data_IF_500074397552
#
_entry.id   IF_500074397552
#
_cell.length_a   1.000
_cell.length_b   1.000
_cell.length_c   1.000
_cell.angle_alpha   90.00
_cell.angle_beta   90.00
_cell.angle_gamma   90.00
#
_symmetry.space_group_name_H-M   'P 1'
#
loop_
_entity.id
_entity.type
_entity.pdbx_description
1 polymer ?
#
# COMPACT_ATOMS: atom_id res chain seq x y z
N UNK A 1 -15.75 -10.14 43.52
CA UNK A 1 -16.52 -9.07 42.61
C UNK A 1 -16.30 -7.88 43.33
N UNK A 2 -15.60 -7.25 42.94
CA UNK A 2 -15.70 -5.85 43.70
C UNK A 2 -15.76 -4.67 42.46
N UNK A 3 -17.36 -4.31 42.39
CA UNK A 3 -17.38 -2.59 41.73
C UNK A 3 -16.89 -1.61 42.34
N UNK A 4 -15.55 -1.12 41.78
CA UNK A 4 -15.35 0.54 41.91
C UNK A 4 -16.43 1.36 41.36
N UNK A 5 -16.92 2.07 42.46
CA UNK A 5 -17.84 3.18 41.71
C UNK A 5 -17.08 4.64 42.30
N UNK A 6 -16.70 5.03 41.68
CA UNK A 6 -15.81 6.92 40.90
C UNK A 6 -16.68 7.75 41.43
N UNK A 7 -16.12 8.54 42.82
CA UNK A 7 -17.35 9.04 43.34
C UNK A 7 -16.66 10.56 42.42
N UNK A 8 -16.84 11.00 41.51
CA UNK A 8 -16.56 11.99 40.85
C UNK A 8 -17.11 13.26 42.01
N UNK A 9 -16.13 14.43 42.19
CA UNK A 9 -16.38 15.34 42.70
C UNK A 9 -17.52 16.49 42.00
N UNK A 10 -18.46 17.18 42.04
CA UNK A 10 -19.02 17.99 41.74
C UNK A 10 -18.26 18.90 40.85
N UNK A 11 -18.63 19.62 39.83
CA UNK A 11 -17.94 20.59 39.08
C UNK A 11 -18.20 21.94 39.99
N UNK A 12 -16.73 23.11 40.34
CA UNK A 12 -17.03 23.66 41.28
C UNK A 12 -17.76 24.98 40.41
N UNK A 13 -18.95 25.83 41.21
CA UNK A 13 -19.88 26.79 40.68
C UNK A 13 -19.22 27.37 39.44
N UNK A 14 -17.83 28.02 39.66
CA UNK A 14 -17.07 29.19 38.84
C UNK A 14 -16.95 28.04 37.71
N UNK A 15 -16.19 26.59 37.73
CA UNK A 15 -16.41 25.74 36.39
C UNK A 15 -17.49 25.66 35.81
N UNK A 16 -18.86 25.81 36.26
CA UNK A 16 -19.95 25.40 35.52
C UNK A 16 -20.71 26.61 34.91
N UNK A 17 -20.33 27.86 35.05
CA UNK A 17 -20.35 28.96 34.89
C UNK A 17 -19.25 29.59 33.54
N UNK A 18 -18.19 29.05 33.61
CA UNK A 18 -17.44 29.20 32.67
C UNK A 18 -17.80 27.77 31.73
N UNK A 19 -18.10 26.44 31.89
CA UNK A 19 -18.60 25.90 30.87
C UNK A 19 -20.10 25.82 30.20
N UNK A 20 -20.93 26.65 30.69
CA UNK A 20 -22.01 27.58 29.94
C UNK A 20 -21.81 28.61 29.36
N UNK A 21 -21.03 29.49 29.34
CA UNK A 21 -20.35 30.59 28.39
C UNK A 21 -19.78 30.00 27.49
N UNK A 22 -18.54 28.77 27.15
CA UNK A 22 -17.93 28.34 26.17
C UNK A 22 -18.90 27.22 25.52
N UNK A 23 -20.03 26.68 26.70
CA UNK A 23 -20.80 26.02 25.53
C UNK A 23 -21.64 26.84 24.63
N UNK A 24 -21.88 28.12 25.01
CA UNK A 24 -22.78 29.04 24.40
C UNK A 24 -21.98 29.37 22.94
N UNK A 25 -20.50 29.66 23.09
CA UNK A 25 -19.90 30.30 22.44
C UNK A 25 -19.60 28.95 21.27
N UNK A 26 -19.36 27.40 21.59
CA UNK A 26 -18.88 26.09 21.29
C UNK A 26 -20.45 25.65 20.79
N UNK A 27 -20.77 26.39 19.84
CA UNK A 27 -22.22 25.92 18.71
C UNK A 27 -21.20 24.83 17.57
N UNK A 28 -21.07 23.63 18.07
CA UNK A 28 -20.30 22.64 17.06
C UNK A 28 -19.92 23.06 15.78
N UNK A 29 -19.07 22.77 14.75
CA UNK A 29 -18.34 22.95 13.69
C UNK A 29 -19.36 23.06 12.52
N UNK A 30 -19.66 24.02 12.10
CA UNK A 30 -20.75 24.18 11.10
C UNK A 30 -20.73 23.69 9.70
N UNK A 31 -19.08 23.40 9.63
CA UNK A 31 -19.26 23.26 8.60
C UNK A 31 -17.85 21.60 8.88
N UNK A 32 -18.29 20.56 9.08
CA UNK A 32 -16.96 19.34 9.58
C UNK A 32 -16.54 18.59 8.21
N UNK A 33 -16.96 18.93 6.61
CA UNK A 33 -16.63 18.31 5.53
C UNK A 33 -15.35 18.04 5.45
N UNK A 34 -13.79 19.76 5.77
CA UNK A 34 -13.55 19.33 5.73
C UNK A 34 -12.35 18.63 7.27
N UNK A 35 -12.93 18.65 8.25
CA UNK A 35 -12.51 17.92 9.91
C UNK A 35 -12.72 16.75 9.32
N UNK A 36 -13.93 16.47 9.42
CA UNK A 36 -14.63 14.54 9.42
C UNK A 36 -13.00 13.71 8.95
N UNK A 37 -12.89 14.04 7.96
CA UNK A 37 -11.34 13.46 6.91
C UNK A 37 -10.68 13.36 7.86
N UNK A 38 -10.02 14.11 9.28
CA UNK A 38 -9.17 14.12 9.61
C UNK A 38 -8.91 12.98 10.58
N UNK A 39 -10.18 12.56 11.46
CA UNK A 39 -10.19 11.41 12.18
C UNK A 39 -9.64 10.32 11.21
N UNK A 40 -10.01 9.90 9.98
CA UNK A 40 -9.55 9.17 8.50
C UNK A 40 -8.28 9.21 8.23
N UNK A 41 -7.70 10.64 8.60
CA UNK A 41 -6.56 10.73 8.22
C UNK A 41 -4.91 10.12 9.40
N UNK A 42 -6.04 9.81 10.70
CA UNK A 42 -4.90 9.59 11.79
C UNK A 42 -5.23 7.73 12.34
N UNK A 43 -6.78 7.66 12.04
CA UNK A 43 -7.16 6.31 12.70
C UNK A 43 -7.14 4.32 12.68
N UNK A 44 -7.42 4.50 10.79
CA UNK A 44 -8.10 3.92 10.41
C UNK A 44 -7.42 3.43 8.58
N UNK A 45 -6.15 4.34 7.98
CA UNK A 45 -6.20 4.52 6.76
C UNK A 45 -4.58 4.60 7.02
N UNK A 46 -3.63 3.65 7.64
CA UNK A 46 -2.14 3.72 7.83
C UNK A 46 -1.62 2.22 7.50
N UNK A 47 -2.26 1.09 6.81
CA UNK A 47 -1.99 -0.29 6.86
C UNK A 47 -0.95 -0.38 6.11
N UNK A 48 -1.36 0.58 4.80
CA UNK A 48 -0.70 0.37 3.32
C UNK A 48 0.25 0.95 3.30
N UNK A 49 0.68 2.64 4.21
CA UNK A 49 2.07 2.70 4.28
C UNK A 49 3.08 1.97 5.12
N UNK A 50 4.37 2.23 4.81
CA UNK A 50 5.34 1.44 5.47
C UNK A 50 6.29 2.43 5.48
N UNK A 51 7.56 2.27 6.19
CA UNK A 51 8.44 3.17 6.07
C UNK A 51 9.41 3.69 4.86
N UNK A 52 9.38 2.40 3.29
CA UNK A 52 10.13 2.94 2.46
C UNK A 52 8.80 3.91 1.52
N UNK A 53 7.79 4.34 1.90
CA UNK A 53 7.09 5.53 1.73
C UNK A 53 6.95 6.82 2.04
N UNK A 54 6.67 7.63 1.41
CA UNK A 54 6.03 8.63 1.71
C UNK A 54 4.91 9.63 1.82
N UNK A 55 4.50 9.51 3.47
CA UNK A 55 3.65 10.14 3.29
C UNK A 55 2.64 10.89 2.86
N UNK A 56 3.97 11.97 3.00
CA UNK A 56 3.16 13.33 1.93
C UNK A 56 2.79 13.20 0.38
N UNK A 57 3.88 12.07 -0.30
CA UNK A 57 3.52 12.01 -1.84
C UNK A 57 2.07 11.23 -1.59
N UNK A 58 1.88 10.08 -0.93
CA UNK A 58 0.58 9.63 -0.29
C UNK A 58 -0.64 10.46 -0.41
N UNK A 59 -0.61 11.41 0.17
CA UNK A 59 -1.43 12.39 0.70
C UNK A 59 -1.71 13.24 -0.83
N UNK A 60 -0.90 13.75 -1.67
CA UNK A 60 -0.91 14.50 -2.19
C UNK A 60 -1.64 13.48 -3.81
N UNK A 61 -1.09 12.46 -3.89
CA UNK A 61 -1.96 11.39 -4.76
C UNK A 61 -3.42 11.35 -4.77
N UNK A 62 -3.45 11.04 -3.17
CA UNK A 62 -4.87 10.72 -2.68
C UNK A 62 -5.87 12.06 -3.36
N UNK A 63 -5.03 13.54 -2.77
CA UNK A 63 -5.65 14.73 -3.28
C UNK A 63 -6.07 15.58 -4.49
N UNK A 64 -4.81 14.36 -5.30
CA UNK A 64 -5.02 14.72 -7.03
C UNK A 64 -6.27 13.64 -7.18
N UNK A 65 -6.76 12.79 -6.49
CA UNK A 65 -7.37 11.65 -7.06
C UNK A 65 -8.93 12.03 -6.44
N UNK A 66 -9.11 12.45 -5.77
CA UNK A 66 -10.29 13.34 -5.67
C UNK A 66 -10.29 14.29 -5.77
N UNK A 67 -9.39 15.25 -6.39
CA UNK A 67 -9.51 16.50 -7.31
C UNK A 67 -10.01 16.02 -9.10
N UNK A 68 -9.36 15.37 -9.14
CA UNK A 68 -9.49 14.80 -10.81
C UNK A 68 -11.07 13.96 -10.44
N UNK A 69 -11.28 13.24 -9.68
CA UNK A 69 -12.99 12.49 -9.85
C UNK A 69 -13.64 12.86 -9.05
N UNK A 70 -13.71 13.83 -8.26
CA UNK A 70 -14.98 14.48 -7.58
C UNK A 70 -15.75 13.71 -7.18
N UNK A 71 -15.41 13.00 -5.99
CA UNK A 71 -15.72 11.37 -5.56
C UNK A 71 -16.84 12.25 -4.43
N UNK A 72 -18.52 11.00 -4.88
CA UNK A 72 -19.59 11.43 -4.15
C UNK A 72 -19.68 10.44 -3.53
N UNK A 73 -20.35 10.41 -2.38
CA UNK A 73 -20.78 9.08 -1.13
C UNK A 73 -19.70 8.20 -1.36
N UNK A 74 -19.93 7.06 -0.04
CA UNK A 74 -19.55 6.41 0.01
C UNK A 74 -18.61 5.50 -0.68
N UNK A 75 -19.16 4.89 -1.51
CA UNK A 75 -18.89 3.78 -2.68
C UNK A 75 -17.57 4.29 -3.45
N UNK A 76 -17.66 6.25 -4.31
CA UNK A 76 -17.13 6.15 -4.86
C UNK A 76 -15.80 6.93 -3.91
N UNK A 77 -15.70 7.35 -2.78
CA UNK A 77 -14.80 7.96 -2.02
C UNK A 77 -13.79 6.32 -1.58
N UNK A 78 -14.45 5.12 -0.85
CA UNK A 78 -13.75 4.08 -1.19
C UNK A 78 -13.21 3.83 -2.39
N UNK A 79 -13.80 3.35 -3.58
CA UNK A 79 -12.70 3.45 -4.86
C UNK A 79 -11.57 4.02 -5.50
N UNK A 80 -11.40 5.50 -4.82
CA UNK A 80 -10.76 6.09 -4.65
C UNK A 80 -9.63 6.09 -3.77
N UNK A 81 -9.77 5.45 -2.30
CA UNK A 81 -8.39 5.04 -1.77
C UNK A 81 -7.72 3.81 -1.97
N UNK A 82 -9.26 2.86 -2.77
CA UNK A 82 -8.26 1.52 -3.18
C UNK A 82 -7.25 1.65 -4.17
N UNK A 83 -7.67 2.56 -5.52
CA UNK A 83 -6.74 3.62 -6.12
C UNK A 83 -5.55 3.72 -5.58
N UNK A 84 -5.62 4.64 -4.87
CA UNK A 84 -4.73 5.15 -4.39
C UNK A 84 -3.78 4.25 -3.66
N UNK A 85 -4.22 3.37 -2.83
CA UNK A 85 -3.52 2.15 -2.07
C UNK A 85 -2.70 1.16 -3.16
N UNK A 86 -3.46 1.12 -4.57
CA UNK A 86 -2.97 -0.26 -5.19
C UNK A 86 -1.87 0.84 -6.01
N UNK A 87 -1.47 2.12 -6.43
CA UNK A 87 -0.82 2.87 -6.66
C UNK A 87 0.53 2.68 -5.83
N UNK A 88 0.19 3.34 -4.88
CA UNK A 88 1.20 3.09 -3.58
C UNK A 88 2.06 1.97 -3.10
N UNK A 89 1.57 0.55 -3.29
CA UNK A 89 2.17 -0.92 -3.78
C UNK A 89 2.59 -0.87 -4.67
N UNK A 90 2.27 -0.56 -5.85
CA UNK A 90 3.28 -0.35 -7.29
C UNK A 90 4.40 0.06 -7.50
N UNK A 91 4.38 1.28 -7.05
CA UNK A 91 5.59 2.76 -6.16
C UNK A 91 6.20 1.87 -5.49
N UNK A 92 6.12 1.15 -4.23
CA UNK A 92 6.79 1.01 -3.45
C UNK A 92 7.39 -0.51 -4.61
N UNK A 93 6.88 -1.28 -5.14
CA UNK A 93 7.64 -2.33 -5.76
C UNK A 93 8.59 -2.03 -6.95
N UNK A 94 8.11 -1.06 -7.72
CA UNK A 94 9.48 -0.53 -8.79
C UNK A 94 10.85 0.20 -7.39
N UNK A 95 10.68 0.59 -6.61
CA UNK A 95 11.53 1.36 -5.93
C UNK A 95 12.05 0.30 -5.41
N UNK A 96 11.65 -1.35 -4.90
CA UNK A 96 12.79 -1.83 -4.33
C UNK A 96 13.48 -2.48 -5.73
N UNK A 97 12.66 -2.97 -6.81
CA UNK A 97 13.43 -3.49 -8.13
C UNK A 97 14.78 -2.58 -8.36
N UNK A 98 14.30 -1.16 -8.90
CA UNK A 98 15.37 -0.40 -8.71
C UNK A 98 16.44 -0.20 -7.83
N UNK A 99 16.46 -1.07 -6.57
CA UNK A 99 17.13 -0.63 -5.02
C UNK A 99 18.13 -1.99 -5.79
N UNK A 100 17.56 -3.22 -5.69
CA UNK A 100 18.27 -4.08 -6.15
C UNK A 100 18.90 -4.61 -7.36
N UNK A 101 18.61 -3.66 -8.47
CA UNK A 101 19.21 -3.64 -9.72
C UNK A 101 20.66 -2.56 -9.32
N UNK A 102 20.32 -1.41 -8.28
CA UNK A 102 21.55 -0.87 -8.08
C UNK A 102 22.35 -1.03 -6.87
N UNK A 103 22.21 -1.93 -6.22
CA UNK A 103 23.09 -2.41 -5.45
C UNK A 103 23.92 -3.31 -6.17
N UNK A 104 22.91 -4.65 -6.95
CA UNK A 104 23.99 -5.43 -8.11
C UNK A 104 24.88 -5.24 -8.53
N UNK A 105 24.48 -3.48 -9.39
CA UNK A 105 26.08 -3.31 -10.24
C UNK A 105 26.81 -2.41 -9.69
N UNK A 106 26.56 -1.81 -8.54
CA UNK A 106 27.52 -0.90 -7.46
C UNK A 106 27.39 -1.86 -5.68
N UNK A 107 28.50 -3.06 -6.16
CA UNK A 107 28.93 -3.92 -4.89
C UNK A 107 29.55 -3.23 -3.83
N UNK A 108 29.12 -3.33 -2.59
CA UNK A 108 30.45 -2.67 -1.55
C UNK A 108 31.35 -3.88 -1.25
N UNK A 109 32.69 -3.26 -1.26
CA UNK A 109 33.92 -3.41 -1.50
C UNK A 109 34.80 -2.87 -0.68
N UNK A 110 35.12 -4.14 0.37
CA UNK A 110 35.74 -4.48 1.87
C UNK A 110 37.21 -4.80 1.63
N UNK A 111 38.21 -4.75 2.15
CA UNK A 111 39.59 -5.61 2.43
C UNK A 111 39.84 -5.68 3.64
N UNK A 112 40.18 -6.66 3.88
CA UNK A 112 40.70 -7.93 5.23
C UNK A 112 41.54 -7.10 5.80
N UNK A 113 42.43 -6.79 6.55
CA UNK A 113 43.56 -6.99 6.82
C UNK A 113 44.11 -8.18 7.84
N UNK A 114 44.91 -9.03 7.49
CA UNK A 114 44.85 -9.61 8.66
C UNK A 114 45.83 -9.39 9.37
N UNK A 115 45.90 -9.69 10.99
CA UNK A 115 46.55 -9.59 12.45
C UNK A 115 47.43 -10.09 12.59
N UNK A 116 48.64 -9.66 13.03
CA UNK A 116 49.60 -10.33 13.32
C UNK A 116 49.75 -10.57 14.90
N UNK A 117 49.82 -11.73 15.47
CA UNK A 117 49.88 -12.10 17.14
C UNK A 117 50.77 -11.26 17.70
N UNK A 118 51.61 -10.45 16.90
CA UNK A 118 53.04 -10.45 17.41
C UNK A 118 52.88 -9.06 18.22
N UNK A 119 52.15 -8.41 18.34
CA UNK A 119 52.21 -6.81 18.77
C UNK A 119 50.86 -6.79 19.55
N UNK A 120 50.83 -6.15 20.77
CA UNK A 120 49.47 -5.71 21.38
C UNK A 120 48.91 -4.67 20.91
N UNK A 121 48.56 -4.45 19.35
CA UNK A 121 47.73 -3.60 18.84
C UNK A 121 45.84 -3.75 18.72
N UNK A 122 45.59 -2.75 18.71
CA UNK A 122 43.65 -3.52 18.54
C UNK A 122 43.24 -4.38 17.29
N UNK A 123 44.59 -3.97 16.17
CA UNK A 123 44.41 -4.57 15.10
C UNK A 123 45.14 -5.81 15.00
N UNK A 124 45.83 -6.39 16.21
CA UNK A 124 45.82 -8.15 16.43
C UNK A 124 44.68 -8.88 15.32
N UNK A 125 43.99 -9.02 15.87
CA UNK A 125 42.82 -9.84 14.97
C UNK A 125 42.16 -9.68 13.91
N UNK A 126 42.89 -8.98 13.42
CA UNK A 126 42.61 -8.33 11.95
C UNK A 126 41.12 -7.33 11.61
N UNK A 127 41.36 -6.25 10.47
CA UNK A 127 39.88 -5.75 10.71
C UNK A 127 39.62 -5.77 8.93
N UNK A 128 37.91 -4.86 8.46
CA UNK A 128 37.57 -4.96 7.65
C UNK A 128 37.32 -3.34 7.64
N UNK A 129 38.65 -2.96 6.58
CA UNK A 129 38.66 -1.36 5.69
C UNK A 129 37.48 -1.08 4.97
N UNK A 130 36.41 -0.42 4.84
CA UNK A 130 35.42 -0.22 3.84
C UNK A 130 35.96 0.67 2.90
N UNK A 131 36.87 -0.05 1.53
CA UNK A 131 37.05 1.06 0.58
C UNK A 131 36.06 1.72 -0.10
N UNK A 132 34.89 1.05 -0.42
CA UNK A 132 33.65 1.64 -1.23
C UNK A 132 32.64 1.02 -0.34
N UNK A 133 31.61 1.86 0.23
CA UNK A 133 29.98 0.84 0.92
C UNK A 133 29.60 1.11 -0.48
N UNK A 134 29.82 1.39 -1.51
CA UNK A 134 28.85 0.44 -2.77
C UNK A 134 27.31 1.87 -2.59
N UNK A 135 26.05 1.03 -3.46
CA UNK A 135 25.17 1.64 -3.21
C UNK A 135 23.85 0.63 -2.68
N UNK A 136 23.88 -0.06 -1.09
CA UNK A 136 23.55 -0.99 -0.87
C UNK A 136 21.99 -0.66 -1.00
N UNK A 137 21.14 -2.03 -1.60
CA UNK A 137 19.44 -1.76 -1.17
C UNK A 137 19.22 -1.28 0.16
N UNK A 138 18.01 -0.60 0.43
CA UNK A 138 17.42 -0.90 1.50
C UNK A 138 16.82 -2.14 2.23
N UNK A 139 16.58 -3.22 1.68
CA UNK A 139 16.50 -4.16 2.14
C UNK A 139 17.54 -5.19 1.65
N UNK A 140 17.42 -6.73 2.38
CA UNK A 140 18.77 -7.83 2.14
C UNK A 140 17.84 -8.00 0.98
N UNK A 141 18.56 -9.48 -0.07
CA UNK A 141 18.29 -9.80 -0.93
C UNK A 141 17.33 -11.12 -0.65
N UNK A 142 17.56 -11.56 0.69
CA UNK A 142 17.15 -12.79 1.27
C UNK A 142 15.85 -12.16 1.73
N UNK A 143 15.19 -10.63 2.00
CA UNK A 143 14.13 -10.19 2.63
C UNK A 143 13.63 -9.97 1.57
N UNK A 144 13.98 -9.40 0.24
CA UNK A 144 13.15 -9.38 -1.12
C UNK A 144 12.84 -10.22 -1.41
N UNK A 145 13.38 -11.46 -1.26
CA UNK A 145 13.24 -12.74 -1.57
C UNK A 145 11.83 -13.69 -1.30
N UNK A 146 12.18 -13.40 0.30
CA UNK A 146 10.58 -13.51 1.28
C UNK A 146 9.78 -12.93 0.44
N UNK A 147 9.76 -11.81 0.62
CA UNK A 147 8.93 -10.51 0.32
C UNK A 147 8.32 -10.86 -1.23
N UNK A 148 8.56 -11.40 -2.37
CA UNK A 148 8.59 -11.18 -3.21
C UNK A 148 7.97 -13.01 -3.79
N UNK A 149 8.19 -13.77 -2.81
CA UNK A 149 7.40 -15.00 -2.67
C UNK A 149 6.28 -14.93 -2.10
N UNK A 150 5.93 -14.25 -1.19
CA UNK A 150 4.59 -13.98 -0.03
C UNK A 150 3.95 -12.74 -0.69
N UNK A 151 4.33 -11.77 -1.47
CA UNK A 151 3.98 -10.12 -1.39
C UNK A 151 4.10 -9.34 -2.83
N UNK A 152 5.40 -9.80 -3.43
CA UNK A 152 5.74 -9.25 -4.57
C UNK A 152 5.58 -10.14 -6.39
N UNK A 153 4.98 -11.21 -6.62
CA UNK A 153 4.16 -11.63 -7.16
C UNK A 153 2.66 -11.12 -7.77
N UNK A 154 2.42 -9.67 -7.34
CA UNK A 154 1.49 -8.54 -7.19
C UNK A 154 1.61 -7.92 -8.16
N UNK A 155 2.72 -7.62 -8.78
CA UNK A 155 2.51 -6.59 -10.09
C UNK A 155 0.82 -6.53 -10.62
N UNK A 156 1.03 -7.65 -11.33
CA UNK A 156 -0.29 -7.68 -12.14
C UNK A 156 -1.00 -8.06 -11.63
N UNK A 157 -1.15 -9.07 -10.20
CA UNK A 157 -2.58 -8.65 -9.47
C UNK A 157 -3.03 -7.49 -8.77
N UNK A 158 -2.20 -6.59 -7.90
CA UNK A 158 -2.25 -5.23 -7.94
C UNK A 158 -2.87 -4.28 -9.50
N UNK A 159 -2.32 -4.34 -10.53
CA UNK A 159 -2.79 -3.53 -11.40
C UNK A 159 -4.13 -3.99 -12.01
N UNK A 160 -4.42 -5.71 -11.70
CA UNK A 160 -5.72 -6.46 -12.06
C UNK A 160 -6.80 -5.37 -11.05
N UNK A 161 -6.03 -5.42 -9.77
CA UNK A 161 -7.13 -4.88 -8.78
C UNK A 161 -7.79 -2.79 -9.25
N UNK A 162 -6.69 -2.61 -9.30
CA UNK A 162 -6.32 -1.65 -9.75
C UNK A 162 -7.68 -0.89 -10.60
N UNK A 163 -7.10 -1.57 -11.88
CA UNK A 163 -7.99 -2.07 -13.43
C UNK A 163 -9.50 -2.03 -12.43
N UNK A 164 -9.79 -2.73 -12.01
CA UNK A 164 -10.88 -3.45 -10.92
C UNK A 164 -11.80 -2.41 -10.33
N UNK A 165 -10.99 -1.88 -9.33
CA UNK A 165 -11.36 -0.77 -8.85
C UNK A 165 -11.93 0.96 -9.57
N UNK A 166 -10.87 1.12 -10.67
CA UNK A 166 -10.75 2.27 -11.67
C UNK A 166 -12.58 1.74 -12.68
N UNK A 167 -12.57 0.62 -12.78
CA UNK A 167 -13.69 0.51 -13.10
C UNK A 167 -15.03 0.87 -12.58
N UNK A 168 -14.65 0.04 -11.39
CA UNK A 168 -16.08 -0.01 -10.47
C UNK A 168 -16.55 1.69 -10.53
N UNK A 169 -15.25 2.94 -9.84
CA UNK A 169 -15.63 4.23 -9.66
C UNK A 169 -16.27 4.42 -11.19
N UNK A 170 -15.65 4.74 -12.37
CA UNK A 170 -16.08 5.07 -13.77
C UNK A 170 -17.93 4.32 -13.53
N UNK A 171 -17.99 3.17 -12.90
CA UNK A 171 -19.65 2.59 -12.94
C UNK A 171 -20.63 3.40 -11.76
N UNK A 172 -19.88 3.85 -11.07
CA UNK A 172 -20.97 4.50 -9.94
C UNK A 172 -20.86 6.44 -10.24
N UNK A 173 -19.98 6.36 -10.88
CA UNK A 173 -20.44 8.34 -11.82
C UNK A 173 -21.14 8.48 -12.90
N UNK A 174 -20.63 7.21 -13.52
CA UNK A 174 -21.60 7.03 -15.14
C UNK A 174 -23.61 6.38 -14.58
N UNK A 175 -23.56 5.69 -13.10
CA UNK A 175 -24.75 5.79 -13.00
C UNK A 175 -25.00 7.01 -11.88
N UNK A 176 -24.28 7.97 -11.94
CA UNK A 176 -24.75 8.84 -10.79
C UNK A 176 -25.05 9.92 -12.24
N UNK A 177 -24.56 10.42 -13.32
CA UNK A 177 -24.65 11.13 -14.51
C UNK A 177 -26.13 10.62 -14.95
N UNK A 178 -27.00 9.40 -14.31
CA UNK A 178 -27.78 9.04 -15.49
C UNK A 178 -27.56 8.35 -16.83
N UNK A 179 -26.02 7.91 -17.23
CA UNK A 179 -25.20 7.29 -18.22
C UNK A 179 -25.87 5.51 -18.27
N UNK A 180 -26.08 4.98 -18.77
CA UNK A 180 -26.41 3.33 -18.83
C UNK A 180 -25.86 2.92 -19.39
N UNK A 181 -25.39 2.15 -18.41
CA UNK A 181 -23.88 1.46 -18.37
C UNK A 181 -24.13 -0.21 -18.85
N UNK A 182 -24.17 -0.72 -19.60
CA UNK A 182 -24.57 -1.68 -19.49
C UNK A 182 -23.48 -2.92 -18.87
N UNK A 183 -24.78 -3.92 -18.36
CA UNK A 183 -23.98 -5.15 -17.40
C UNK A 183 -22.53 -6.08 -18.00
N UNK A 184 -21.70 -6.28 -17.47
CA UNK A 184 -20.55 -6.00 -18.17
C UNK A 184 -20.92 -8.03 -18.92
N UNK A 185 -20.65 -7.63 -20.29
CA UNK A 185 -21.11 -8.99 -21.58
C UNK A 185 -19.93 -10.17 -20.49
N UNK A 186 -20.59 -11.14 -20.34
CA UNK A 186 -19.87 -12.25 -19.85
C UNK A 186 -20.02 -13.04 -21.29
N UNK A 187 -18.57 -12.49 -21.89
CA UNK A 187 -17.84 -13.09 -23.10
C UNK A 187 -17.27 -14.55 -22.79
N UNK A 188 -17.92 -15.57 -23.07
CA UNK A 188 -17.53 -16.92 -22.62
C UNK A 188 -15.82 -17.01 -23.92
N UNK A 189 -14.81 -16.53 -23.61
CA UNK A 189 -14.17 -16.79 -24.91
C UNK A 189 -13.44 -18.74 -24.28
N UNK A 190 -13.71 -19.44 -25.12
CA UNK A 190 -13.92 -20.72 -25.67
C UNK A 190 -12.95 -20.47 -26.12
N UNK A 191 -11.50 -20.80 -25.24
CA UNK A 191 -10.09 -21.09 -26.16
C UNK A 191 -10.02 -22.73 -26.15
N UNK A 192 -10.70 -23.10 -27.42
CA UNK A 192 -10.04 -24.50 -28.02
C UNK A 192 -8.86 -23.96 -28.89
N UNK A 193 -7.74 -24.82 -27.86
CA UNK A 193 -6.35 -24.99 -28.97
C UNK A 193 -7.16 -26.05 -29.97
N UNK A 194 -7.35 -25.35 -31.37
CA UNK A 194 -7.60 -26.15 -32.38
C UNK A 194 -5.47 -26.31 -32.87
N UNK A 195 -5.30 -27.48 -32.33
CA UNK A 195 -3.80 -27.92 -32.91
C UNK A 195 -4.07 -29.51 -33.21
N UNK A 196 -3.86 -29.66 -34.52
CA UNK A 196 -4.29 -30.94 -35.00
C UNK A 196 -3.74 -32.00 -35.04
N UNK A 197 -4.05 -33.19 -34.78
CA UNK A 197 -3.74 -34.54 -34.90
C UNK A 197 -4.20 -35.62 -35.46
N UNK A 198 -4.74 -35.53 -36.74
CA UNK A 198 -5.01 -36.55 -37.56
C UNK A 198 -4.37 -37.82 -37.24
N UNK A 199 -5.22 -38.84 -36.76
CA UNK A 199 -4.30 -39.89 -36.17
C UNK A 199 -5.64 -41.58 -36.22
N UNK A 200 -6.44 -41.20 -38.00
CA UNK A 200 -7.26 -42.27 -38.25
C UNK A 200 -6.14 -43.85 -37.99
N UNK A 201 -6.78 -44.59 -36.49
CA UNK A 201 -6.58 -45.86 -36.48
C UNK A 201 -7.55 -46.59 -37.03
N UNK A 202 -7.46 -47.45 -38.43
CA UNK A 202 -8.49 -48.25 -38.64
C UNK A 202 -8.75 -49.08 -37.67
N UNK A 203 -10.24 -49.58 -37.19
CA UNK A 203 -10.73 -50.67 -37.04
C UNK A 203 -11.35 -51.28 -38.55
N UNK A 204 -10.70 -52.34 -39.08
CA UNK A 204 -11.15 -53.20 -40.14
C UNK A 204 -11.67 -54.39 -39.72
N UNK A 205 -13.07 -54.34 -39.25
CA UNK A 205 -13.85 -55.88 -39.34
C UNK A 205 -13.68 -56.19 -40.95
N UNK A 206 -13.59 -57.38 -41.47
CA UNK A 206 -14.15 -58.87 -40.92
C UNK A 206 -13.87 -59.47 -41.83
N UNK A 207 -14.51 -60.74 -41.99
CA UNK A 207 -15.33 -61.87 -41.49
C UNK A 207 -14.38 -63.01 -40.58
#
# INVERSE_FOLDING_TARGET
MSKHTDNGKPASAKKIIANQQNAQQSTGPKDTSLTRSNALKHGLRNEVLTELDRAEDFLLLLENLNRDTEPVGVMEQFCVQQIADCMCRLARAKLLEREEFTAQLHPARFVQHTGSLTELDPKVFGWTETIDPGKPARISPDALDRINRTVVRYETSIENKLMRWWNMLERQQARRRGELIPLPAAVDVNVHENGQGVGSFGNVDEP
#
